data_IF_049749144979
#
_entry.id   IF_049749144979
#
_cell.length_a   1.000
_cell.length_b   1.000
_cell.length_c   1.000
_cell.angle_alpha   90.00
_cell.angle_beta   90.00
_cell.angle_gamma   90.00
#
_symmetry.space_group_name_H-M   'P 1'
#
loop_
_entity.id
_entity.type
_entity.pdbx_description
1 polymer ?
#
# COMPACT_ATOMS: atom_id res chain seq x y z
N UNK A 1 -51.42 -13.03 -43.79
CA UNK A 1 -50.49 -13.00 -43.04
C UNK A 1 -51.24 -13.58 -41.81
N UNK A 2 -49.84 -14.04 -40.99
CA UNK A 2 -49.49 -14.53 -39.63
C UNK A 2 -49.91 -16.30 -39.59
N UNK A 3 -48.76 -16.97 -39.41
CA UNK A 3 -47.96 -17.78 -38.89
C UNK A 3 -49.31 -18.57 -37.53
N UNK A 4 -48.88 -19.97 -38.61
CA UNK A 4 -49.43 -21.05 -37.29
C UNK A 4 -48.04 -21.98 -36.44
N UNK A 5 -48.24 -21.64 -35.03
CA UNK A 5 -46.97 -22.67 -34.15
C UNK A 5 -47.51 -23.62 -34.27
N UNK A 6 -46.99 -24.83 -34.42
CA UNK A 6 -46.85 -26.19 -34.24
C UNK A 6 -46.57 -26.28 -33.05
N UNK A 7 -47.04 -27.03 -31.66
CA UNK A 7 -47.05 -27.04 -30.57
C UNK A 7 -46.84 -29.02 -30.79
N UNK A 8 -45.46 -29.55 -30.28
CA UNK A 8 -45.46 -31.17 -30.35
C UNK A 8 -45.35 -31.26 -28.70
N UNK A 9 -46.66 -31.90 -28.89
CA UNK A 9 -46.26 -32.33 -27.00
C UNK A 9 -45.93 -33.52 -26.98
N UNK A 10 -45.36 -34.07 -26.13
CA UNK A 10 -44.81 -35.52 -26.10
C UNK A 10 -44.96 -36.06 -24.74
N UNK A 11 -45.83 -36.40 -24.07
CA UNK A 11 -46.30 -37.07 -22.35
C UNK A 11 -45.86 -38.57 -22.54
N UNK A 12 -44.90 -38.63 -21.58
CA UNK A 12 -44.52 -40.25 -21.07
C UNK A 12 -44.84 -39.98 -19.37
N UNK A 13 -44.97 -40.92 -19.03
CA UNK A 13 -45.67 -40.80 -17.19
C UNK A 13 -44.90 -40.71 -16.07
N UNK A 14 -44.56 -39.77 -15.47
CA UNK A 14 -44.59 -40.03 -13.67
C UNK A 14 -43.33 -40.80 -13.08
N UNK A 15 -42.82 -39.95 -12.18
CA UNK A 15 -42.56 -39.69 -10.88
C UNK A 15 -42.12 -38.31 -10.38
N UNK A 16 -42.87 -37.63 -9.71
CA UNK A 16 -43.03 -36.35 -9.58
C UNK A 16 -41.90 -36.08 -8.47
N UNK A 17 -40.88 -35.59 -8.76
CA UNK A 17 -39.91 -34.35 -7.79
C UNK A 17 -40.90 -33.14 -8.75
N UNK A 18 -40.76 -32.06 -7.72
CA UNK A 18 -40.86 -30.80 -8.57
C UNK A 18 -39.55 -30.38 -8.88
N UNK A 19 -39.29 -29.99 -10.53
CA UNK A 19 -38.46 -29.45 -10.73
C UNK A 19 -38.43 -28.01 -10.01
N UNK A 20 -37.38 -27.85 -9.33
CA UNK A 20 -36.88 -26.42 -8.70
C UNK A 20 -36.23 -25.84 -9.99
N UNK A 21 -37.33 -25.40 -11.30
CA UNK A 21 -36.26 -24.37 -12.11
C UNK A 21 -35.09 -23.71 -11.08
N UNK A 22 -34.14 -24.55 -10.97
CA UNK A 22 -33.14 -23.54 -9.92
C UNK A 22 -32.57 -22.42 -11.30
N UNK A 23 -33.51 -21.20 -10.35
CA UNK A 23 -33.07 -20.02 -11.21
C UNK A 23 -31.62 -19.96 -11.19
N UNK A 24 -31.40 -18.90 -12.31
CA UNK A 24 -29.98 -18.92 -12.49
C UNK A 24 -29.46 -18.32 -11.37
N UNK A 25 -27.71 -18.31 -11.12
CA UNK A 25 -27.41 -17.72 -9.62
C UNK A 25 -27.10 -16.72 -9.97
N UNK A 26 -27.34 -15.72 -10.56
CA UNK A 26 -26.93 -14.58 -11.12
C UNK A 26 -28.32 -13.78 -11.69
N UNK A 27 -28.37 -12.31 -11.80
CA UNK A 27 -29.43 -11.49 -12.56
C UNK A 27 -28.70 -10.59 -13.30
N UNK A 28 -29.16 -10.54 -14.77
CA UNK A 28 -28.69 -9.42 -15.64
C UNK A 28 -29.76 -8.56 -16.29
N UNK A 29 -28.76 -7.45 -16.93
CA UNK A 29 -29.84 -5.81 -16.98
C UNK A 29 -30.88 -6.77 -18.29
N UNK A 30 -31.58 -5.61 -18.82
CA UNK A 30 -32.53 -5.99 -19.64
C UNK A 30 -32.21 -6.19 -21.15
N UNK A 31 -31.06 -5.99 -21.04
CA UNK A 31 -30.42 -6.29 -22.81
C UNK A 31 -29.37 -7.65 -22.57
N UNK A 32 -29.37 -8.03 -21.44
CA UNK A 32 -28.27 -9.09 -20.99
C UNK A 32 -26.85 -8.77 -21.31
N UNK A 33 -26.17 -7.47 -20.94
CA UNK A 33 -25.41 -7.14 -21.45
C UNK A 33 -24.38 -6.68 -19.84
N UNK A 34 -25.39 -6.65 -18.93
CA UNK A 34 -24.31 -6.11 -17.85
C UNK A 34 -24.70 -7.68 -16.73
N UNK A 35 -23.50 -8.06 -15.88
CA UNK A 35 -23.73 -9.44 -15.15
C UNK A 35 -24.21 -8.12 -13.51
N UNK A 36 -25.42 -8.03 -12.53
CA UNK A 36 -26.14 -7.16 -11.97
C UNK A 36 -25.97 -7.77 -10.71
N UNK A 37 -25.92 -8.77 -10.52
CA UNK A 37 -26.10 -9.60 -9.20
C UNK A 37 -25.82 -11.33 -9.61
N UNK A 38 -24.52 -11.36 -8.68
CA UNK A 38 -24.66 -13.36 -8.02
C UNK A 38 -24.89 -14.16 -6.73
N UNK A 39 -25.90 -14.90 -6.80
CA UNK A 39 -26.49 -15.39 -5.89
C UNK A 39 -26.21 -16.63 -5.06
N UNK A 40 -25.14 -17.45 -6.07
CA UNK A 40 -24.87 -18.66 -6.57
C UNK A 40 -24.16 -19.14 -4.71
N UNK A 41 -24.29 -20.14 -4.27
CA UNK A 41 -23.92 -20.29 -2.86
C UNK A 41 -22.25 -21.35 -3.24
N UNK A 42 -22.81 -21.36 -4.20
CA UNK A 42 -21.02 -22.72 -4.34
C UNK A 42 -19.67 -22.00 -4.17
N UNK A 43 -18.48 -22.17 -3.74
CA UNK A 43 -17.66 -21.84 -3.31
C UNK A 43 -17.15 -21.07 -4.91
N UNK A 44 -17.03 -21.82 -5.51
CA UNK A 44 -16.86 -20.99 -7.29
C UNK A 44 -17.69 -20.34 -8.01
N UNK A 45 -17.52 -19.38 -8.69
CA UNK A 45 -18.65 -18.53 -9.79
C UNK A 45 -17.97 -18.91 -10.87
N UNK A 46 -17.85 -19.58 -11.83
CA UNK A 46 -17.59 -19.83 -13.26
C UNK A 46 -18.71 -19.45 -14.09
N UNK A 47 -17.87 -17.56 -14.88
CA UNK A 47 -19.17 -17.32 -15.85
C UNK A 47 -19.02 -18.11 -17.12
N UNK A 48 -18.15 -18.78 -17.76
CA UNK A 48 -17.66 -19.73 -18.92
C UNK A 48 -18.46 -20.95 -18.90
N UNK A 49 -19.51 -20.96 -17.75
CA UNK A 49 -19.89 -22.27 -17.50
C UNK A 49 -21.68 -21.86 -17.98
N UNK A 50 -21.93 -21.01 -18.02
CA UNK A 50 -23.06 -20.53 -18.19
C UNK A 50 -23.71 -19.82 -19.64
N UNK A 51 -24.07 -19.93 -20.90
CA UNK A 51 -24.21 -19.81 -22.06
C UNK A 51 -24.42 -18.12 -21.79
N UNK A 52 -25.70 -17.80 -21.10
CA UNK A 52 -26.34 -16.56 -20.74
C UNK A 52 -25.15 -15.63 -20.71
N UNK A 53 -24.29 -15.57 -19.97
CA UNK A 53 -22.73 -15.04 -19.51
C UNK A 53 -21.75 -14.69 -20.75
N UNK A 54 -21.96 -14.98 -22.02
CA UNK A 54 -21.30 -15.38 -22.86
C UNK A 54 -21.08 -13.85 -23.41
N UNK A 55 -22.80 -13.50 -23.40
CA UNK A 55 -22.72 -11.87 -23.99
C UNK A 55 -22.66 -11.00 -23.20
N UNK A 56 -22.07 -11.15 -21.71
CA UNK A 56 -21.90 -10.15 -20.71
C UNK A 56 -20.41 -9.68 -21.00
N UNK A 57 -20.93 -8.05 -21.26
CA UNK A 57 -19.58 -7.15 -21.26
C UNK A 57 -19.40 -6.36 -20.00
N UNK A 58 -19.96 -6.32 -19.14
CA UNK A 58 -19.91 -5.40 -17.91
C UNK A 58 -20.15 -6.15 -17.09
N UNK A 59 -19.26 -5.95 -15.81
CA UNK A 59 -19.90 -7.08 -14.41
C UNK A 59 -20.09 -5.30 -13.37
N UNK A 60 -20.96 -5.22 -12.77
CA UNK A 60 -21.51 -4.30 -12.33
C UNK A 60 -21.13 -4.16 -10.67
N UNK A 61 -20.98 -2.65 -10.37
CA UNK A 61 -20.70 -2.58 -9.07
C UNK A 61 -21.65 -3.52 -7.84
N UNK A 62 -20.62 -3.86 -7.32
CA UNK A 62 -21.04 -5.44 -6.21
C UNK A 62 -21.65 -6.50 -7.17
N UNK A 63 -21.87 -7.00 -8.13
CA UNK A 63 -22.74 -8.03 -8.94
C UNK A 63 -22.01 -9.24 -7.61
N UNK A 64 -20.93 -9.38 -7.22
CA UNK A 64 -20.42 -10.42 -6.22
C UNK A 64 -20.86 -9.91 -4.61
N UNK A 65 -21.18 -8.51 -4.35
CA UNK A 65 -21.41 -7.78 -3.26
C UNK A 65 -22.03 -9.21 -2.25
N UNK A 66 -21.37 -9.16 -0.95
CA UNK A 66 -22.65 -9.84 0.10
C UNK A 66 -22.55 -11.52 -0.26
N UNK A 67 -22.27 -11.77 -1.35
CA UNK A 67 -21.00 -13.53 -1.58
C UNK A 67 -20.31 -14.00 -0.12
N UNK A 68 -20.73 -14.28 1.03
CA UNK A 68 -19.95 -14.91 1.90
C UNK A 68 -19.47 -16.32 1.42
N UNK A 69 -19.60 -17.18 0.40
CA UNK A 69 -19.29 -18.25 0.23
C UNK A 69 -18.09 -18.35 -0.63
N UNK A 70 -17.94 -17.40 -1.92
CA UNK A 70 -17.18 -17.52 -3.35
C UNK A 70 -15.91 -17.52 -2.33
N UNK A 71 -15.20 -18.12 -2.87
CA UNK A 71 -13.48 -18.60 -2.61
C UNK A 71 -12.82 -18.22 -4.27
N UNK A 72 -13.50 -18.57 -5.48
CA UNK A 72 -13.19 -18.17 -6.67
C UNK A 72 -14.09 -17.63 -8.00
N UNK A 73 -13.92 -16.92 -8.49
CA UNK A 73 -14.85 -16.70 -9.56
C UNK A 73 -13.69 -16.66 -11.16
N UNK A 74 -14.41 -16.95 -12.22
CA UNK A 74 -14.09 -16.99 -13.71
C UNK A 74 -14.86 -15.94 -14.46
N UNK A 75 -13.64 -14.94 -15.08
CA UNK A 75 -14.75 -13.50 -15.53
C UNK A 75 -14.61 -14.81 -16.92
N UNK A 76 -15.47 -14.17 -18.10
CA UNK A 76 -15.63 -14.59 -19.29
C UNK A 76 -15.10 -13.66 -20.09
N UNK A 77 -14.73 -14.42 -21.16
CA UNK A 77 -13.61 -13.79 -22.12
C UNK A 77 -14.41 -12.43 -22.83
N UNK A 78 -15.61 -12.37 -23.38
CA UNK A 78 -16.40 -10.76 -23.59
C UNK A 78 -16.37 -9.65 -22.16
N UNK A 79 -16.17 -10.29 -21.37
CA UNK A 79 -16.28 -9.09 -20.18
C UNK A 79 -15.07 -8.08 -20.64
N UNK A 80 -15.68 -6.69 -20.88
CA UNK A 80 -14.93 -5.52 -21.07
C UNK A 80 -14.59 -4.27 -20.00
N UNK A 81 -15.55 -4.68 -19.14
CA UNK A 81 -15.52 -3.28 -18.27
C UNK A 81 -16.32 -4.65 -16.90
N UNK A 82 -14.96 -4.06 -15.57
CA UNK A 82 -15.30 -4.28 -14.21
C UNK A 82 -15.34 -2.96 -13.49
N UNK A 83 -16.51 -2.87 -12.65
CA UNK A 83 -16.54 -1.76 -11.68
C UNK A 83 -15.23 -1.71 -10.54
N UNK A 84 -14.54 -1.26 -10.17
CA UNK A 84 -13.64 -1.00 -9.72
C UNK A 84 -13.79 -1.81 -8.12
N UNK A 85 -15.26 -1.44 -7.70
CA UNK A 85 -15.44 -1.75 -6.35
C UNK A 85 -16.30 -3.51 -6.54
N UNK A 86 -16.27 -3.60 -7.48
CA UNK A 86 -16.98 -4.91 -7.56
C UNK A 86 -16.26 -6.48 -7.20
N UNK A 87 -15.07 -6.65 -6.60
CA UNK A 87 -14.87 -7.27 -5.76
C UNK A 87 -14.63 -6.72 -4.23
N UNK A 88 -14.75 -5.79 -4.05
CA UNK A 88 -14.45 -5.00 -2.85
C UNK A 88 -15.57 -5.66 -1.74
N UNK A 89 -15.10 -6.41 -0.50
CA UNK A 89 -15.83 -6.89 0.70
C UNK A 89 -16.00 -8.27 0.00
N UNK A 90 -15.46 -8.58 -0.70
CA UNK A 90 -15.24 -10.23 -0.78
C UNK A 90 -14.95 -10.68 -0.19
N UNK A 91 -15.02 -11.11 1.61
CA UNK A 91 -14.73 -12.01 2.20
C UNK A 91 -13.58 -12.91 2.49
N UNK A 92 -13.85 -13.92 1.53
CA UNK A 92 -13.03 -15.46 0.98
C UNK A 92 -12.94 -15.49 0.17
N UNK A 93 -12.65 -14.29 -1.19
CA UNK A 93 -12.13 -14.44 -2.57
C UNK A 93 -10.81 -14.85 -2.33
N UNK A 94 -9.93 -15.87 -2.79
CA UNK A 94 -8.88 -16.18 -3.08
C UNK A 94 -7.73 -16.47 -4.15
N UNK A 95 -9.07 -16.71 -5.79
CA UNK A 95 -8.78 -16.28 -6.25
C UNK A 95 -10.01 -15.66 -7.96
N UNK A 96 -9.26 -14.91 -8.55
CA UNK A 96 -9.88 -14.19 -9.47
C UNK A 96 -9.41 -14.34 -10.69
N UNK A 97 -9.83 -15.44 -11.57
CA UNK A 97 -9.50 -16.15 -12.94
C UNK A 97 -10.02 -15.32 -14.25
N UNK A 98 -9.43 -15.41 -15.17
CA UNK A 98 -10.04 -14.44 -17.01
C UNK A 98 -9.67 -15.54 -17.67
N UNK A 99 -10.97 -16.21 -18.55
CA UNK A 99 -11.01 -17.00 -19.46
C UNK A 99 -10.10 -16.46 -20.59
N UNK A 100 -9.33 -17.57 -21.04
CA UNK A 100 -8.66 -17.31 -22.68
C UNK A 100 -9.41 -16.51 -23.11
N UNK A 101 -8.53 -15.60 -24.16
CA UNK A 101 -8.72 -15.07 -24.88
C UNK A 101 -10.21 -13.74 -24.46
N UNK A 102 -10.00 -13.50 -23.48
CA UNK A 102 -10.19 -11.89 -22.68
C UNK A 102 -9.18 -10.74 -23.44
N UNK A 103 -10.12 -10.07 -23.84
CA UNK A 103 -8.54 -8.71 -24.48
C UNK A 103 -8.71 -7.65 -23.54
N UNK A 104 -9.49 -7.34 -22.53
CA UNK A 104 -9.29 -6.75 -21.95
C UNK A 104 -8.91 -6.94 -19.91
N UNK A 105 -8.60 -8.03 -19.98
CA UNK A 105 -8.23 -8.13 -18.60
C UNK A 105 -7.58 -9.61 -18.93
N UNK A 106 -6.48 -9.97 -17.56
CA UNK A 106 -5.65 -11.50 -17.65
C UNK A 106 -6.01 -11.44 -15.79
N UNK A 107 -5.38 -12.52 -15.75
CA UNK A 107 -4.75 -12.80 -14.14
C UNK A 107 -3.21 -13.81 -14.54
N UNK A 108 -2.97 -13.56 -13.26
CA UNK A 108 -1.06 -14.36 -13.31
C UNK A 108 -1.93 -15.03 -11.55
N UNK A 109 -2.31 -16.14 -11.54
CA UNK A 109 -2.46 -16.80 -10.05
C UNK A 109 -3.45 -16.51 -9.37
N UNK A 110 -4.16 -15.78 -10.26
CA UNK A 110 -5.28 -15.65 -9.32
C UNK A 110 -5.77 -14.44 -9.28
N UNK A 111 -4.71 -13.54 -9.53
CA UNK A 111 -4.50 -12.10 -9.56
C UNK A 111 -5.07 -11.49 -10.59
N UNK A 112 -5.97 -10.35 -10.34
CA UNK A 112 -6.35 -9.58 -11.49
C UNK A 112 -5.69 -8.31 -12.39
N UNK A 113 -5.19 -8.86 -13.31
CA UNK A 113 -4.88 -7.43 -13.97
C UNK A 113 -5.60 -6.71 -15.21
N UNK A 114 -5.49 -5.85 -15.64
CA UNK A 114 -5.43 -5.45 -17.40
C UNK A 114 -4.64 -6.46 -18.62
N UNK A 115 -5.39 -6.58 -19.39
CA UNK A 115 -4.94 -7.36 -20.06
C UNK A 115 -3.47 -7.34 -20.48
N UNK A 116 -2.28 -6.40 -20.76
CA UNK A 116 -0.94 -5.97 -20.68
C UNK A 116 -0.44 -6.51 -19.47
N UNK A 117 -1.32 -6.60 -18.24
CA UNK A 117 -0.30 -6.15 -17.10
C UNK A 117 0.57 -5.18 -16.87
N UNK A 118 -0.02 -3.87 -16.93
CA UNK A 118 0.38 -2.27 -16.48
C UNK A 118 -0.36 -1.90 -15.26
N UNK A 119 -1.66 -3.01 -14.89
CA UNK A 119 -2.38 -2.24 -13.89
C UNK A 119 -2.86 -3.46 -13.25
N UNK A 120 -2.39 -3.16 -12.02
CA UNK A 120 -3.21 -4.48 -10.98
C UNK A 120 -4.67 -3.67 -10.53
N UNK A 121 -5.67 -4.81 -10.40
CA UNK A 121 -6.62 -4.44 -10.07
C UNK A 121 -7.35 -5.08 -9.44
N UNK A 122 -6.76 -6.13 -8.92
CA UNK A 122 -7.40 -6.69 -7.88
C UNK A 122 -6.66 -7.53 -7.29
N UNK A 123 -5.99 -7.56 -6.15
CA UNK A 123 -5.72 -8.74 -5.14
C UNK A 123 -6.62 -9.54 -4.39
N UNK A 124 -6.59 -10.62 -4.26
CA UNK A 124 -7.73 -11.18 -3.63
C UNK A 124 -7.76 -11.10 -2.16
N UNK A 125 -8.48 -11.35 -1.19
CA UNK A 125 -8.34 -10.62 -0.41
C UNK A 125 -8.41 -11.82 1.10
N UNK A 126 -8.57 -13.04 0.42
CA UNK A 126 -8.54 -14.06 1.20
C UNK A 126 -7.78 -15.18 0.35
N UNK A 127 -6.40 -14.30 -0.10
CA UNK A 127 -5.38 -15.26 -0.95
C UNK A 127 -4.58 -15.64 -0.32
N UNK A 128 -3.56 -16.21 0.05
CA UNK A 128 -2.86 -17.41 1.23
C UNK A 128 -1.51 -16.55 1.40
N UNK A 129 -1.03 -16.37 0.32
CA UNK A 129 0.30 -15.76 -0.02
C UNK A 129 0.76 -14.77 1.32
N UNK A 130 1.85 -14.50 2.29
CA UNK A 130 2.26 -13.73 3.16
C UNK A 130 3.19 -12.79 2.06
N UNK A 131 3.36 -12.63 1.22
CA UNK A 131 4.22 -11.99 0.29
C UNK A 131 4.04 -12.12 -0.95
N UNK A 132 4.24 -10.58 -1.84
CA UNK A 132 3.83 -10.25 -2.98
C UNK A 132 4.84 -10.03 -3.57
N UNK A 133 5.22 -10.12 -4.82
CA UNK A 133 5.94 -9.20 -5.66
C UNK A 133 5.76 -8.73 -6.75
N UNK A 134 5.25 -7.58 -7.03
CA UNK A 134 4.48 -6.96 -8.34
C UNK A 134 4.73 -7.34 -9.15
N UNK A 135 4.20 -7.54 -10.49
CA UNK A 135 5.19 -7.49 -11.84
C UNK A 135 6.14 -6.29 -12.31
N UNK A 136 6.95 -6.29 -12.74
CA UNK A 136 7.75 -4.83 -13.07
C UNK A 136 7.42 -4.39 -14.15
N UNK A 137 6.34 -4.95 -15.26
CA UNK A 137 5.06 -4.63 -15.96
C UNK A 137 4.26 -3.47 -15.53
N UNK A 138 4.10 -3.62 -14.17
CA UNK A 138 3.24 -3.01 -13.87
C UNK A 138 3.22 -1.58 -13.17
N UNK A 139 2.73 -0.95 -13.66
CA UNK A 139 2.84 0.75 -13.45
C UNK A 139 1.78 1.53 -13.00
N UNK A 140 0.68 0.50 -12.50
CA UNK A 140 0.00 1.00 -11.59
C UNK A 140 -0.69 0.33 -11.10
N UNK A 141 -1.90 1.09 -9.63
CA UNK A 141 -2.08 -0.39 -8.59
C UNK A 141 -3.92 0.22 -8.49
N UNK A 142 -5.05 -0.10 -8.97
CA UNK A 142 -6.14 0.07 -8.86
C UNK A 142 -6.75 0.41 -7.41
N UNK A 143 -7.81 1.31 -7.87
CA UNK A 143 -8.35 1.62 -6.00
C UNK A 143 -8.53 0.36 -4.87
N UNK A 144 -8.45 0.37 -3.86
CA UNK A 144 -9.25 -1.27 -2.97
C UNK A 144 -8.36 -2.43 -3.55
N UNK A 145 -6.86 -2.23 -4.91
CA UNK A 145 -6.67 -3.56 -4.84
C UNK A 145 -6.06 -4.75 -3.53
N UNK A 146 -5.86 -4.09 -2.54
CA UNK A 146 -4.96 -4.50 -1.60
C UNK A 146 -6.45 -4.38 -0.36
N UNK A 147 -7.39 -3.98 -0.41
CA UNK A 147 -8.34 -3.68 0.31
C UNK A 147 -8.20 -5.06 1.06
N UNK A 148 -8.30 -4.47 2.95
CA UNK A 148 -8.91 -5.56 3.70
C UNK A 148 -8.09 -7.07 3.67
N UNK A 149 -7.21 -7.04 2.77
CA UNK A 149 -6.37 -8.22 2.94
C UNK A 149 -5.99 -8.98 3.97
N UNK A 150 -6.12 -10.10 4.62
CA UNK A 150 -6.33 -10.87 5.36
C UNK A 150 -4.79 -11.26 5.60
N UNK A 151 -4.18 -11.71 4.49
CA UNK A 151 -2.70 -12.60 5.02
C UNK A 151 -1.36 -12.07 4.45
N UNK A 152 -1.62 -10.91 3.48
CA UNK A 152 -0.40 -9.94 3.07
C UNK A 152 0.52 -9.27 4.19
N UNK A 153 1.19 -9.70 4.32
CA UNK A 153 2.54 -9.47 5.33
C UNK A 153 3.34 -8.46 4.50
N UNK A 154 4.18 -9.05 3.67
CA UNK A 154 4.81 -7.98 2.56
C UNK A 154 4.54 -7.75 1.47
N UNK A 155 4.55 -5.82 0.62
CA UNK A 155 4.38 -6.05 -0.75
C UNK A 155 5.56 -5.60 -1.46
N UNK A 156 6.62 -5.47 -2.28
CA UNK A 156 7.24 -4.97 -2.95
C UNK A 156 6.86 -4.70 -4.16
N UNK A 157 6.67 -3.47 -4.76
CA UNK A 157 6.23 -2.59 -5.65
C UNK A 157 7.57 -2.34 -6.62
N UNK A 158 7.26 -2.18 -8.30
CA UNK A 158 8.46 -1.85 -8.52
C UNK A 158 8.85 -0.63 -9.06
N UNK A 159 10.24 -0.80 -9.39
CA UNK A 159 11.50 0.86 -9.18
C UNK A 159 10.28 1.61 -9.99
N UNK A 160 10.24 1.35 -11.06
CA UNK A 160 9.44 1.95 -11.79
C UNK A 160 7.98 2.41 -11.71
N UNK A 161 7.15 1.84 -10.63
CA UNK A 161 5.77 2.14 -10.44
C UNK A 161 5.99 3.35 -10.09
N UNK A 162 5.04 4.62 -10.49
CA UNK A 162 4.51 5.94 -10.97
C UNK A 162 3.38 6.35 -10.42
N UNK A 163 2.51 5.63 -10.01
CA UNK A 163 1.17 5.77 -9.54
C UNK A 163 0.64 4.82 -8.99
N UNK A 164 0.43 5.33 -7.55
CA UNK A 164 -0.76 4.69 -6.50
C UNK A 164 -2.31 5.66 -7.23
N UNK A 165 -3.08 5.61 -7.88
CA UNK A 165 -3.80 6.52 -8.58
C UNK A 165 -5.07 6.86 -7.67
N UNK A 166 -5.38 5.99 -6.75
CA UNK A 166 -6.67 5.88 -5.73
C UNK A 166 -6.46 5.69 -3.85
N UNK A 167 -7.20 6.74 -3.45
CA UNK A 167 -7.61 6.18 -2.25
C UNK A 167 -7.54 4.71 -1.81
N UNK A 168 -7.49 4.29 -0.31
CA UNK A 168 -7.88 3.00 0.17
C UNK A 168 -7.19 1.92 -0.11
N UNK A 169 -6.22 2.11 -0.95
CA UNK A 169 -5.05 0.54 -1.80
C UNK A 169 -5.19 -0.44 -0.60
N UNK A 170 -4.60 -0.06 0.04
CA UNK A 170 -4.17 -0.92 1.65
C UNK A 170 -4.85 -1.05 2.68
N UNK A 171 -6.25 0.23 2.59
CA UNK A 171 -7.12 0.32 3.54
C UNK A 171 -7.07 -1.14 4.42
N UNK A 172 -7.07 -1.04 5.78
CA UNK A 172 -7.47 -2.19 6.93
C UNK A 172 -7.17 -3.47 6.62
N UNK A 173 -5.52 -3.96 5.30
CA UNK A 173 -5.08 -4.88 5.50
C UNK A 173 -4.17 -5.30 6.86
N UNK A 174 -4.94 -6.26 7.41
CA UNK A 174 -4.90 -6.49 8.60
C UNK A 174 -3.50 -6.78 9.18
N UNK A 175 -2.64 -7.52 7.91
CA UNK A 175 -1.40 -8.26 8.23
C UNK A 175 -0.31 -7.28 7.50
N UNK A 176 -0.35 -6.42 7.04
CA UNK A 176 0.57 -5.91 6.59
C UNK A 176 1.76 -5.30 7.26
N UNK A 177 2.94 -6.03 7.56
CA UNK A 177 3.33 -5.08 8.13
C UNK A 177 4.69 -4.43 7.97
N UNK A 178 4.78 -4.42 6.20
CA UNK A 178 6.07 -3.43 5.76
C UNK A 178 5.71 -3.96 4.47
N UNK A 179 6.04 -2.16 3.27
CA UNK A 179 5.93 -1.95 2.50
C UNK A 179 6.88 -1.86 1.95
N UNK A 180 7.88 -2.24 0.97
CA UNK A 180 9.09 -2.11 0.36
C UNK A 180 8.93 -1.28 -1.25
N UNK A 181 9.91 -0.23 -1.21
CA UNK A 181 9.81 0.55 -2.81
C UNK A 181 8.76 0.93 -3.31
N UNK A 182 8.01 2.35 -3.01
CA UNK A 182 7.62 3.26 -3.38
C UNK A 182 7.21 3.82 -5.04
N UNK A 183 8.44 3.03 -5.54
CA UNK A 183 8.49 3.51 -6.82
C UNK A 183 8.97 4.97 -6.76
N UNK A 184 8.44 6.09 -7.96
CA UNK A 184 8.49 6.78 -8.31
C UNK A 184 7.22 7.83 -7.80
N UNK A 185 5.87 7.19 -6.96
CA UNK A 185 5.09 7.95 -6.97
C UNK A 185 5.70 9.45 -6.13
N UNK A 186 4.49 10.61 -6.90
CA UNK A 186 4.65 11.94 -6.29
C UNK A 186 3.75 12.09 -5.17
N UNK A 187 2.48 11.25 -4.39
CA UNK A 187 1.61 11.62 -3.74
C UNK A 187 1.14 10.06 -3.46
N UNK A 188 1.05 10.18 -2.18
CA UNK A 188 0.39 9.05 -1.34
C UNK A 188 -1.26 9.49 -0.96
N UNK A 189 -2.22 8.54 -1.74
CA UNK A 189 -3.53 9.05 -1.67
C UNK A 189 -4.04 8.99 0.24
N UNK A 190 -5.22 9.58 -0.24
CA UNK A 190 -6.30 9.95 1.45
C UNK A 190 -6.26 8.09 1.56
N UNK A 191 -6.61 7.77 2.99
CA UNK A 191 -6.45 6.85 3.79
C UNK A 191 -5.66 5.09 2.80
N UNK A 192 -4.62 5.32 2.23
CA UNK A 192 -4.38 4.68 1.49
C UNK A 192 -3.54 3.09 2.65
N UNK A 193 -2.92 3.48 3.51
CA UNK A 193 -2.23 2.26 4.64
C UNK A 193 -3.46 2.73 5.56
N UNK A 194 -4.93 3.41 6.27
CA UNK A 194 -5.39 3.24 6.86
C UNK A 194 -5.74 1.93 7.64
N UNK A 195 -5.60 2.07 9.16
CA UNK A 195 -6.20 0.25 9.39
C UNK A 195 -5.16 -0.40 9.30
N UNK A 196 -4.18 -0.17 8.98
CA UNK A 196 -3.21 -1.53 8.71
C UNK A 196 -2.23 -1.33 10.16
N UNK A 197 -2.71 -2.06 11.37
CA UNK A 197 -2.58 -1.86 12.68
C UNK A 197 -0.99 -2.15 12.72
N UNK A 198 -0.72 -3.43 11.69
CA UNK A 198 0.56 -4.12 12.13
C UNK A 198 1.63 -3.68 10.85
N UNK A 199 1.53 -2.38 10.77
CA UNK A 199 2.58 -1.81 9.85
C UNK A 199 3.28 -1.24 10.51
N UNK A 200 4.46 -1.88 10.58
CA UNK A 200 6.05 -1.18 10.72
C UNK A 200 6.18 -0.30 10.88
N UNK A 201 6.97 -0.61 9.76
CA UNK A 201 7.90 0.64 8.14
C UNK A 201 7.32 0.55 6.95
N UNK A 202 7.28 1.82 6.80
CA UNK A 202 7.15 2.05 5.17
C UNK A 202 8.07 3.80 4.63
N UNK A 203 8.88 2.77 3.37
CA UNK A 203 10.10 3.80 2.77
C UNK A 203 9.26 4.63 2.42
N UNK A 204 9.22 6.10 2.19
CA UNK A 204 8.79 7.18 1.34
C UNK A 204 9.82 7.47 0.68
N UNK A 205 8.90 7.93 -1.05
CA UNK A 205 9.97 7.96 -2.27
C UNK A 205 10.44 9.15 -2.17
N UNK A 206 11.35 9.53 -2.19
CA UNK A 206 12.42 11.03 -2.20
C UNK A 206 11.51 12.13 -3.11
N UNK A 207 11.21 11.59 -4.70
CA UNK A 207 10.00 12.62 -4.78
C UNK A 207 8.72 12.86 -4.52
N UNK A 208 8.76 12.33 -3.39
CA UNK A 208 7.15 12.37 -2.48
C UNK A 208 6.83 13.40 -2.14
N UNK A 209 5.77 14.63 -2.70
CA UNK A 209 5.18 15.45 -2.71
C UNK A 209 3.79 15.88 -1.96
N UNK A 210 3.27 15.32 -1.42
CA UNK A 210 1.71 14.72 -0.86
C UNK A 210 1.99 13.41 0.23
N UNK A 211 0.92 13.96 1.23
CA UNK A 211 0.67 12.34 2.01
C UNK A 211 -0.85 13.32 2.10
N UNK A 212 -1.62 12.20 2.02
CA UNK A 212 -3.31 12.38 1.61
C UNK A 212 -3.52 11.97 3.34
N UNK A 213 -4.93 12.40 3.41
CA UNK A 213 -5.87 12.69 4.56
C UNK A 213 -5.74 11.46 5.04
N UNK A 214 -5.83 10.67 6.45
CA UNK A 214 -5.60 9.72 6.92
C UNK A 214 -4.90 8.34 6.37
N UNK A 215 -4.02 8.97 5.36
CA UNK A 215 -3.11 7.90 4.68
C UNK A 215 -2.41 6.88 5.56
N UNK A 216 -2.06 6.85 6.55
CA UNK A 216 -1.10 6.30 7.87
C UNK A 216 -2.22 6.21 8.85
N UNK A 217 -3.51 6.32 8.87
CA UNK A 217 -4.30 6.37 10.08
C UNK A 217 -4.28 5.16 10.78
N UNK A 218 -3.96 5.23 11.84
CA UNK A 218 -4.44 3.46 13.22
C UNK A 218 -3.26 2.77 12.45
N UNK A 219 -2.16 2.99 12.02
CA UNK A 219 -0.95 2.27 11.82
C UNK A 219 0.19 2.00 13.11
N UNK A 220 -0.58 1.55 13.81
CA UNK A 220 -0.21 1.21 15.58
C UNK A 220 0.76 1.03 15.87
N UNK A 221 1.20 -0.08 15.22
CA UNK A 221 2.68 -0.25 15.02
C UNK A 221 3.93 0.05 13.97
N UNK A 222 3.29 1.33 13.79
CA UNK A 222 4.40 2.24 12.93
C UNK A 222 5.27 3.28 13.98
N UNK A 223 6.21 2.90 14.27
CA UNK A 223 7.42 3.46 15.26
C UNK A 223 8.41 4.38 15.47
N UNK A 224 8.36 4.85 13.67
CA UNK A 224 9.38 6.05 13.22
C UNK A 224 8.93 6.20 11.58
N UNK A 225 8.68 7.65 11.11
CA UNK A 225 8.35 7.62 9.78
C UNK A 225 9.77 8.86 9.43
N UNK A 226 10.31 8.71 8.24
CA UNK A 226 10.69 9.74 7.66
C UNK A 226 10.16 10.39 6.08
N UNK A 227 10.15 11.32 6.64
CA UNK A 227 9.13 12.60 5.79
C UNK A 227 10.13 13.35 4.53
N UNK A 228 10.06 12.84 3.39
CA UNK A 228 10.95 13.65 2.13
C UNK A 228 11.05 14.67 2.32
N UNK A 229 12.24 15.62 1.39
CA UNK A 229 12.41 16.76 1.61
C UNK A 229 11.29 17.53 0.92
N UNK A 230 10.97 16.80 -0.21
CA UNK A 230 9.86 17.48 -1.05
C UNK A 230 8.15 17.46 -0.57
N UNK A 231 8.02 16.84 0.68
CA UNK A 231 6.60 17.06 0.99
C UNK A 231 6.44 18.48 1.37
N UNK A 232 5.79 18.93 1.05
CA UNK A 232 4.53 20.46 0.86
C UNK A 232 3.73 19.65 1.94
N UNK A 233 2.73 19.23 1.36
CA UNK A 233 1.48 18.43 2.42
C UNK A 233 1.35 17.35 2.88
N UNK A 234 0.94 17.24 4.16
CA UNK A 234 0.58 16.06 4.65
C UNK A 234 -1.29 16.40 5.12
N UNK A 235 -1.96 15.61 4.39
CA UNK A 235 -3.54 15.81 5.04
C UNK A 235 -3.84 15.58 6.75
N UNK A 236 -5.40 16.13 7.03
CA UNK A 236 -5.70 15.28 7.81
C UNK A 236 -5.89 14.05 8.84
N UNK A 237 -5.72 14.28 9.88
CA UNK A 237 -5.39 12.77 10.32
C UNK A 237 -4.29 11.81 9.77
N UNK A 238 -3.15 12.51 8.71
CA UNK A 238 -2.73 11.38 8.12
C UNK A 238 -1.62 10.63 8.93
N UNK A 239 -1.18 10.67 10.14
CA UNK A 239 -1.09 9.79 11.02
C UNK A 239 -1.42 9.55 12.42
N UNK A 240 -2.84 10.07 12.33
CA UNK A 240 -3.83 9.84 13.98
C UNK A 240 -3.92 8.50 14.26
N UNK A 241 -3.54 8.62 15.57
CA UNK A 241 -3.77 7.06 16.79
C UNK A 241 -3.08 6.04 16.35
N UNK A 242 -1.60 6.49 15.65
CA UNK A 242 -0.20 5.98 15.47
C UNK A 242 0.18 5.90 17.27
N UNK A 243 -0.25 5.23 17.67
CA UNK A 243 0.18 4.99 19.53
C UNK A 243 1.58 4.70 19.38
N UNK A 244 2.58 3.69 18.62
CA UNK A 244 3.90 3.16 18.82
C UNK A 244 4.39 4.83 18.03
N UNK A 245 4.11 5.84 17.97
CA UNK A 245 5.19 6.73 16.88
C UNK A 245 5.34 7.60 17.81
N UNK A 246 6.84 7.47 17.84
CA UNK A 246 7.41 7.99 18.57
C UNK A 246 8.71 9.12 17.99
N UNK A 247 9.23 8.58 16.67
CA UNK A 247 9.93 9.13 16.32
C UNK A 247 9.48 9.93 14.90
N UNK A 248 9.41 11.03 14.76
CA UNK A 248 9.16 12.02 13.33
C UNK A 248 10.42 12.22 12.65
N UNK A 249 10.83 12.52 11.42
CA UNK A 249 11.63 12.79 10.66
C UNK A 249 11.44 13.58 9.48
N UNK A 250 11.74 14.98 9.44
CA UNK A 250 11.29 15.76 8.21
C UNK A 250 12.51 16.31 7.60
N UNK A 251 12.80 15.94 6.19
CA UNK A 251 14.03 16.02 5.67
C UNK A 251 13.86 17.92 4.96
N UNK A 252 12.64 18.50 4.93
CA UNK A 252 12.58 20.09 4.38
C UNK A 252 12.92 20.50 5.49
N UNK A 253 13.71 21.89 5.28
CA UNK A 253 13.93 22.88 5.88
C UNK A 253 13.00 23.62 6.27
N UNK A 254 11.69 23.48 5.00
CA UNK A 254 10.48 23.83 5.33
C UNK A 254 9.49 23.03 5.85
N UNK A 255 8.87 23.62 6.90
CA UNK A 255 7.78 22.74 7.42
C UNK A 255 6.31 22.48 6.59
N UNK A 256 5.97 21.02 5.98
CA UNK A 256 4.99 20.85 5.25
C UNK A 256 4.40 21.10 5.98
N UNK A 257 2.78 21.87 4.72
CA UNK A 257 1.27 22.26 5.61
C UNK A 257 0.59 20.98 6.19
N UNK A 258 0.74 20.88 7.21
CA UNK A 258 -0.82 20.35 7.62
C UNK A 258 -2.05 20.65 7.61
N UNK A 259 -2.74 19.27 7.36
CA UNK A 259 -4.39 19.62 6.62
C UNK A 259 -5.20 19.70 7.90
N UNK A 260 -4.70 19.58 9.18
CA UNK A 260 -5.67 20.58 10.92
C UNK A 260 -4.71 20.10 11.76
N UNK A 261 -5.43 20.05 12.77
CA UNK A 261 -4.29 19.88 14.64
C UNK A 261 -4.39 18.57 14.43
N UNK A 262 -4.91 17.38 14.09
CA UNK A 262 -4.81 15.77 14.25
C UNK A 262 -4.15 15.13 13.29
N UNK A 263 -3.32 15.59 12.81
CA UNK A 263 -2.19 15.04 12.29
C UNK A 263 -1.30 13.94 13.12
N UNK A 264 -0.85 14.24 13.79
CA UNK A 264 0.11 13.19 15.27
C UNK A 264 -0.13 13.16 16.38
N UNK A 265 -1.88 13.02 16.09
CA UNK A 265 -2.64 12.87 17.63
C UNK A 265 -2.98 11.78 17.56
N UNK A 266 -3.37 11.38 18.95
CA UNK A 266 -4.12 9.93 19.35
C UNK A 266 -5.86 10.11 19.82
N UNK A 267 -6.43 9.23 19.71
CA UNK A 267 -7.87 9.60 20.46
C UNK A 267 -7.97 10.12 21.67
N UNK A 268 -8.35 10.42 22.55
CA UNK A 268 -8.62 10.78 23.68
C UNK A 268 -8.76 10.30 24.84
N UNK A 269 -8.98 9.20 24.63
CA UNK A 269 -8.65 8.10 25.58
C UNK A 269 -7.64 7.13 25.35
N UNK A 270 -7.04 7.43 24.15
CA UNK A 270 -5.93 6.86 24.42
C UNK A 270 -4.33 7.83 25.04
N UNK A 271 -3.37 6.65 25.54
CA UNK A 271 -2.11 7.40 26.36
C UNK A 271 -1.28 8.62 24.88
N UNK A 272 -0.84 9.53 24.51
CA UNK A 272 -0.13 10.18 23.63
C UNK A 272 1.38 9.82 23.79
N UNK A 273 2.20 9.23 23.09
CA UNK A 273 3.01 8.97 23.24
C UNK A 273 4.51 10.01 23.24
N UNK A 274 5.02 10.28 24.00
CA UNK A 274 6.03 11.12 23.68
C UNK A 274 6.64 10.93 22.52
N UNK A 275 6.66 12.21 21.73
CA UNK A 275 7.13 11.74 20.36
C UNK A 275 8.24 13.86 20.16
N UNK A 276 9.17 12.88 19.23
CA UNK A 276 9.89 14.00 18.98
C UNK A 276 10.32 13.60 17.61
N UNK A 277 10.18 15.30 17.02
CA UNK A 277 10.48 15.57 15.74
C UNK A 277 11.78 15.82 15.43
N UNK A 278 12.43 15.45 14.37
CA UNK A 278 13.56 15.82 14.14
C UNK A 278 13.70 16.26 12.59
N UNK A 279 14.43 17.87 13.01
CA UNK A 279 14.00 18.77 11.54
C UNK A 279 15.41 19.36 11.00
N UNK A 280 15.65 19.65 9.81
CA UNK A 280 17.35 19.77 9.59
C UNK A 280 17.75 21.38 10.55
N UNK A 281 18.75 21.09 10.66
CA UNK A 281 19.93 22.86 11.35
C UNK A 281 19.00 23.47 10.89
N UNK A 282 18.69 24.63 11.55
CA UNK A 282 18.15 25.79 11.15
C UNK A 282 16.69 25.93 10.69
N UNK A 283 16.02 25.06 11.21
CA UNK A 283 14.86 25.00 10.80
C UNK A 283 14.04 25.13 11.95
N UNK A 284 14.18 24.86 13.58
CA UNK A 284 13.33 24.63 14.39
C UNK A 284 11.96 25.61 14.81
N UNK A 285 12.82 26.81 14.80
CA UNK A 285 11.89 27.86 15.01
C UNK A 285 10.80 28.08 14.03
N UNK A 286 10.90 27.22 12.48
CA UNK A 286 10.32 27.40 11.73
C UNK A 286 9.38 26.82 12.04
N UNK A 287 9.69 25.39 12.43
CA UNK A 287 8.88 24.08 12.25
C UNK A 287 7.62 24.82 14.08
N UNK A 288 8.26 25.27 15.18
CA UNK A 288 7.79 25.67 16.19
C UNK A 288 6.76 26.73 15.70
N UNK A 289 6.61 27.49 14.65
CA UNK A 289 5.81 28.53 14.44
C UNK A 289 4.85 27.97 13.49
N UNK A 290 5.35 27.61 12.35
CA UNK A 290 4.13 26.78 12.01
C UNK A 290 3.33 25.75 11.86
N UNK A 291 3.96 24.49 12.85
CA UNK A 291 2.81 24.08 13.65
C UNK A 291 2.40 24.20 15.34
N UNK A 292 2.45 25.63 15.29
CA UNK A 292 1.94 25.71 16.57
C UNK A 292 0.38 25.38 17.24
N UNK A 293 0.81 24.38 17.84
CA UNK A 293 -0.85 23.78 18.43
C UNK A 293 -1.19 22.65 17.82
N UNK A 294 -0.48 22.20 16.24
CA UNK A 294 -0.60 20.97 15.86
C UNK A 294 0.42 19.43 16.24
N UNK A 295 1.36 20.20 16.78
CA UNK A 295 2.75 19.15 17.09
C UNK A 295 2.83 19.62 18.57
N UNK A 296 2.22 18.54 19.39
CA UNK A 296 2.68 18.58 20.95
C UNK A 296 3.91 17.53 21.88
N UNK A 297 4.98 17.57 20.69
CA UNK A 297 6.13 16.85 20.97
C UNK A 297 7.10 17.92 20.98
N UNK A 298 8.63 16.85 21.23
CA UNK A 298 9.73 18.01 21.42
C UNK A 298 10.36 17.67 19.61
N UNK A 299 11.03 18.97 19.34
CA UNK A 299 11.60 19.22 18.10
C UNK A 299 12.67 19.57 18.47
N UNK A 300 13.89 19.05 17.61
CA UNK A 300 14.78 19.04 17.63
C UNK A 300 15.73 19.11 16.40
N UNK A 301 16.74 19.78 16.45
CA UNK A 301 17.48 19.65 15.44
C UNK A 301 18.84 18.74 14.89
N UNK A 302 18.47 17.95 13.76
CA UNK A 302 19.63 17.40 13.55
C UNK A 302 20.05 17.81 12.53
N UNK A 303 20.86 16.58 12.12
CA UNK A 303 20.81 16.33 10.48
C UNK A 303 19.83 15.25 9.92
N UNK A 304 18.88 15.44 9.56
CA UNK A 304 18.01 14.28 9.51
C UNK A 304 18.63 13.49 8.06
N UNK A 305 19.04 13.83 7.18
CA UNK A 305 19.32 13.51 6.24
C UNK A 305 19.88 12.18 5.93
N UNK A 306 20.26 11.74 7.15
CA UNK A 306 20.97 10.44 7.12
C UNK A 306 20.30 9.07 7.89
N UNK A 307 18.62 9.03 7.51
CA UNK A 307 18.14 7.92 8.11
C UNK A 307 18.15 7.42 6.59
N UNK A 308 19.04 6.27 6.98
CA UNK A 308 18.70 5.02 5.93
C UNK A 308 17.86 3.92 7.29
N UNK A 309 16.95 3.23 7.05
CA UNK A 309 16.45 1.56 7.53
C UNK A 309 17.57 1.07 6.82
N UNK A 310 18.19 0.52 7.13
CA UNK A 310 19.47 -0.30 6.61
C UNK A 310 18.15 -1.55 5.72
N UNK A 311 17.79 -1.86 5.02
CA UNK A 311 16.95 -2.85 4.42
C UNK A 311 17.76 -4.22 4.81
N UNK A 312 17.06 -5.51 5.25
CA UNK A 312 17.57 -6.48 5.77
C UNK A 312 18.23 -6.52 7.27
N UNK A 313 18.80 -5.41 7.99
CA UNK A 313 19.09 -5.14 9.29
C UNK A 313 17.65 -4.12 10.27
N UNK A 314 16.65 -5.07 10.17
CA UNK A 314 15.40 -4.58 11.37
C UNK A 314 16.49 -4.12 12.59
N UNK A 315 15.69 -2.81 12.93
CA UNK A 315 16.21 -1.99 14.30
C UNK A 315 16.94 -1.32 14.41
N UNK A 316 18.04 -0.82 13.40
CA UNK A 316 19.22 -0.12 13.51
C UNK A 316 18.52 1.09 12.57
N UNK A 317 18.40 2.71 13.19
CA UNK A 317 18.09 3.94 13.36
C UNK A 317 19.51 4.34 13.08
N UNK A 318 20.22 5.17 11.89
CA UNK A 318 21.21 6.34 12.15
C UNK A 318 21.00 7.50 11.95
N UNK A 319 21.45 8.37 12.69
CA UNK A 319 21.50 10.06 12.87
C UNK A 319 22.65 10.65 13.14
N UNK A 320 22.81 11.86 12.94
CA UNK A 320 23.77 12.85 12.81
C UNK A 320 23.49 13.78 13.98
N UNK A 321 24.13 13.68 15.52
CA UNK A 321 23.84 14.71 16.12
C UNK A 321 25.16 15.19 17.12
N UNK A 322 25.57 16.45 17.03
CA UNK A 322 26.53 16.89 18.23
C UNK A 322 27.84 16.18 16.90
N UNK A 323 27.78 16.55 15.60
CA UNK A 323 28.75 15.59 14.52
C UNK A 323 29.19 14.18 14.95
N UNK A 324 28.55 13.43 15.04
CA UNK A 324 28.66 12.12 15.99
C UNK A 324 27.37 11.26 15.31
N UNK A 325 27.75 10.04 14.60
CA UNK A 325 26.65 8.80 14.03
C UNK A 325 26.37 8.47 15.62
N UNK A 326 24.79 8.54 16.02
CA UNK A 326 24.07 8.42 16.55
C UNK A 326 23.32 6.80 16.19
N UNK A 327 23.64 5.25 16.26
CA UNK A 327 22.43 4.43 16.60
C UNK A 327 21.85 4.38 17.28
N UNK A 328 20.31 3.80 17.39
CA UNK A 328 19.82 3.41 17.59
C UNK A 328 18.81 1.77 17.79
N UNK A 329 19.81 1.07 18.19
CA UNK A 329 19.49 -0.44 18.07
C UNK A 329 19.65 -1.19 18.86
N UNK A 330 20.25 -2.49 18.48
CA UNK A 330 21.59 -3.46 19.08
C UNK A 330 22.48 -3.18 19.21
N UNK A 331 23.46 -2.94 20.23
CA UNK A 331 24.93 -2.18 20.53
C UNK A 331 26.13 -2.58 19.60
N UNK A 332 25.50 -3.09 18.31
CA UNK A 332 26.82 -4.00 17.63
C UNK A 332 27.67 -2.86 16.82
N UNK A 333 29.42 -2.82 16.82
CA UNK A 333 30.27 -2.48 16.20
C UNK A 333 29.47 -2.35 14.69
N UNK A 334 29.66 -0.86 14.27
CA UNK A 334 29.47 -0.36 13.42
C UNK A 334 30.74 0.63 12.68
N UNK A 335 31.37 0.08 11.33
CA UNK A 335 32.44 1.12 10.65
C UNK A 335 31.33 2.06 9.73
N UNK A 336 31.67 3.26 9.72
CA UNK A 336 31.13 3.72 8.62
C UNK A 336 32.30 4.68 8.05
N UNK A 337 32.06 4.87 6.56
CA UNK A 337 33.15 5.39 5.52
C UNK A 337 32.12 6.37 4.64
N UNK A 338 32.47 7.61 4.73
CA UNK A 338 31.92 9.05 4.53
C UNK A 338 32.46 9.50 3.45
N UNK A 339 31.84 9.42 1.93
CA UNK A 339 32.19 9.63 0.80
C UNK A 339 31.45 11.31 0.01
N UNK A 340 32.64 11.86 -0.49
CA UNK A 340 31.75 12.93 -1.20
C UNK A 340 30.96 13.03 -2.94
N UNK A 341 30.01 13.81 -2.94
CA UNK A 341 29.48 13.57 -3.94
C UNK A 341 29.93 13.07 -5.32
N UNK A 342 31.80 12.98 -5.30
CA UNK A 342 32.25 12.50 -6.29
C UNK A 342 32.65 11.08 -6.19
N UNK A 343 32.40 10.53 -4.95
CA UNK A 343 32.67 9.36 -4.45
C UNK A 343 33.82 9.10 -3.54
N UNK A 344 34.48 10.49 -3.60
CA UNK A 344 36.02 10.30 -3.21
C UNK A 344 35.84 9.94 -1.26
N UNK A 345 36.30 8.82 -0.80
CA UNK A 345 36.39 8.81 0.52
C UNK A 345 36.95 9.63 1.34
N UNK A 346 36.17 10.32 2.28
CA UNK A 346 36.71 11.90 3.35
C UNK A 346 37.03 11.24 5.04
N UNK A 347 36.24 10.44 5.52
CA UNK A 347 36.53 9.70 6.44
C UNK A 347 36.05 8.44 6.35
N UNK A 348 36.85 8.11 7.64
CA UNK A 348 36.54 6.67 8.21
C UNK A 348 36.40 6.70 9.56
N UNK A 349 35.35 6.10 9.85
CA UNK A 349 35.16 5.89 11.54
C UNK A 349 34.70 4.42 11.86
N UNK A 350 36.02 4.21 13.32
CA UNK A 350 35.42 2.41 13.28
C UNK A 350 34.55 2.55 14.59
N UNK A 351 34.33 3.47 15.23
CA UNK A 351 33.38 3.63 16.36
C UNK A 351 32.53 4.61 16.65
N UNK A 352 30.96 4.15 17.40
CA UNK A 352 30.17 5.54 17.46
C UNK A 352 30.56 6.65 17.84
N UNK A 353 31.88 6.92 19.22
CA UNK A 353 32.47 7.59 19.70
C UNK A 353 33.58 8.54 19.31
N UNK A 354 33.37 8.33 17.84
CA UNK A 354 34.24 9.29 16.83
C UNK A 354 33.15 10.09 16.66
N UNK A 355 34.16 11.56 16.05
CA UNK A 355 32.92 12.40 15.48
C UNK A 355 33.38 12.68 14.04
N UNK A 356 32.09 13.12 13.22
CA UNK A 356 32.61 13.16 11.90
C UNK A 356 33.36 14.98 11.88
N UNK A 357 34.08 14.98 10.85
CA UNK A 357 34.94 16.31 10.90
C UNK A 357 33.82 17.51 10.56
N UNK A 358 33.85 19.20 11.30
CA UNK A 358 33.38 19.70 11.46
C UNK A 358 33.38 20.10 9.77
N UNK A 359 34.81 20.29 9.47
CA UNK A 359 34.85 21.07 8.49
C UNK A 359 34.00 20.70 7.00
N UNK A 360 33.43 19.26 7.17
CA UNK A 360 32.34 18.74 5.95
C UNK A 360 31.43 19.74 5.98
N UNK A 361 30.99 20.20 4.66
CA UNK A 361 29.57 21.29 4.72
C UNK A 361 29.09 20.09 3.29
N UNK A 362 27.93 19.71 3.01
CA UNK A 362 27.26 19.87 1.94
C UNK A 362 27.05 17.95 2.23
N UNK A 363 26.38 17.75 0.51
CA UNK A 363 26.30 16.38 0.49
C UNK A 363 26.97 15.23 1.05
N UNK A 364 27.10 14.03 1.36
CA UNK A 364 27.95 13.23 1.36
C UNK A 364 26.75 11.27 1.75
N UNK A 365 28.01 10.56 1.09
CA UNK A 365 27.23 9.26 1.20
C UNK A 365 28.14 8.66 2.07
N UNK A 366 27.28 7.94 3.05
CA UNK A 366 27.69 7.28 4.42
C UNK A 366 27.44 5.59 3.62
N UNK A 367 29.32 4.60 4.10
CA UNK A 367 28.29 3.52 3.95
C UNK A 367 28.62 3.21 5.37
N UNK A 368 27.44 2.22 5.44
CA UNK A 368 27.86 1.45 7.11
C UNK A 368 28.04 -0.26 7.03
N UNK A 369 29.05 -0.52 7.62
CA UNK A 369 29.39 -1.80 7.37
C UNK A 369 29.37 -2.42 8.89
N UNK A 370 28.43 -3.38 9.29
CA UNK A 370 28.21 -4.80 10.27
C UNK A 370 29.18 -5.83 9.67
N UNK A 371 30.03 -5.86 10.83
CA UNK A 371 30.69 -7.15 10.80
C UNK A 371 29.38 -8.66 10.20
N UNK A 372 30.40 -9.26 9.29
CA UNK A 372 29.24 -10.16 8.39
C UNK A 372 28.47 -10.26 7.83
N UNK A 373 27.94 -8.51 7.77
CA UNK A 373 26.78 -8.44 6.83
C UNK A 373 27.27 -7.54 5.56
N UNK A 374 26.44 -7.10 4.39
CA UNK A 374 26.53 -6.52 3.14
C UNK A 374 26.24 -5.01 3.77
N UNK A 375 27.57 -4.28 2.88
CA UNK A 375 27.42 -2.89 3.18
C UNK A 375 26.66 -2.16 2.68
N UNK A 376 25.89 -0.99 3.56
CA UNK A 376 24.62 -0.37 3.01
C UNK A 376 25.23 1.30 3.04
N UNK A 377 24.64 2.21 2.60
CA UNK A 377 25.11 3.27 1.93
C UNK A 377 23.62 4.32 2.28
N UNK A 378 23.79 5.62 2.57
CA UNK A 378 22.97 5.98 2.89
C UNK A 378 23.13 7.49 2.68
N UNK A 379 22.59 8.79 2.15
CA UNK A 379 22.76 9.89 2.20
C UNK A 379 23.09 10.95 3.41
N UNK A 380 24.00 11.58 3.63
CA UNK A 380 23.56 12.39 4.66
C UNK A 380 24.19 13.99 4.55
N UNK A 381 23.74 15.36 4.64
CA UNK A 381 24.08 16.75 4.68
C UNK A 381 24.98 17.17 5.94
N UNK A 382 26.11 16.97 6.34
CA UNK A 382 27.34 17.74 7.07
C UNK A 382 26.94 19.04 7.05
#
# INVERSE_FOLDING_TARGET
MKTKFYLLVIFCSVFATATVWSQNPFTLSADGKTLEKWTGTDPTADMTAYPELEDVTTIAFGAFRENATLESITISKNVTTIDQYTFAWMGNIKNIFVAEGNGFYSDVDGVLFDWGKTILFSYPRAKTEESYVVPSTVIKIGGLAFHRNMNLKKITLPAEFSEIQLSETFWAAAQLDTVSCLGKITSIPASTFSDCYVLKSVTLPDELTLIGSKAFNQCQSLSAITIPANVTSIGDQAFFNNIALTEIVCLSATPPTLGGNNVFTVNPDATMPARTLYVPVGSKAKYETDWEGKFTGTIEEENPAGIGELEGQSGLTIRVKDNKFQVKGDGSELSFNIFNSTGQLVQSLSSLSESIDQNLKGLYIVNVKRAGEAIKSFKIIL
#
